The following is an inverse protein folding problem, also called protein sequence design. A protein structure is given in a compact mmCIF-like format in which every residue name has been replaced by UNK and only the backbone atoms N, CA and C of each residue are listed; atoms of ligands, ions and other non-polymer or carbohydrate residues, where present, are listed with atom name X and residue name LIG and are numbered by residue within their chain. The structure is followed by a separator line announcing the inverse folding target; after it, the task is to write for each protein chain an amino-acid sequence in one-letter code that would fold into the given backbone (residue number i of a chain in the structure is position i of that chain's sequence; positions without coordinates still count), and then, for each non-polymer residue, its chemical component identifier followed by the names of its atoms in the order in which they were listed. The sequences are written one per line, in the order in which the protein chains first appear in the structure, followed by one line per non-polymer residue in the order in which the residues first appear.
data_IF_329082416186
#
_entry.id   IF_329082416186
#
_cell.length_a   1.000
_cell.length_b   1.000
_cell.length_c   1.000
_cell.angle_alpha   90.00
_cell.angle_beta   90.00
_cell.angle_gamma   90.00
#
_symmetry.space_group_name_H-M   'P 1'
#
loop_
_entity.id
_entity.type
_entity.pdbx_description
1 polymer ?
#
# COMPACT_ATOMS: atom_id res chain seq x y z
N UNK A 1 -35.82 41.43 -12.15
CA UNK A 1 -34.25 41.42 -10.83
C UNK A 1 -34.18 40.42 -9.70
N UNK A 2 -33.23 39.81 -9.81
CA UNK A 2 -33.52 38.79 -8.48
C UNK A 2 -32.95 39.59 -7.41
N UNK A 3 -33.68 39.47 -6.37
CA UNK A 3 -33.90 40.23 -5.03
C UNK A 3 -32.06 40.28 -4.58
N UNK A 4 -31.72 40.56 -4.13
CA UNK A 4 -29.35 40.96 -3.27
C UNK A 4 -29.81 39.33 -2.63
N UNK A 5 -30.41 39.06 -1.50
CA UNK A 5 -31.21 38.10 -0.99
C UNK A 5 -30.52 36.43 -1.69
N UNK A 6 -31.66 36.47 -2.73
CA UNK A 6 -31.40 35.32 -3.60
C UNK A 6 -29.93 34.94 -4.19
N UNK A 7 -28.54 36.22 -4.73
CA UNK A 7 -27.96 35.83 -5.16
C UNK A 7 -26.77 36.23 -3.86
N UNK A 8 -27.19 36.38 -2.95
CA UNK A 8 -26.19 35.52 -1.81
C UNK A 8 -26.46 33.97 -1.56
N UNK A 9 -27.76 33.73 -1.62
CA UNK A 9 -27.48 32.24 -1.34
C UNK A 9 -27.11 31.90 -2.69
N UNK A 10 -27.50 32.27 -3.82
CA UNK A 10 -26.42 31.45 -5.01
C UNK A 10 -25.30 31.12 -4.54
N UNK A 11 -24.39 32.17 -4.31
CA UNK A 11 -23.24 32.06 -4.12
C UNK A 11 -22.83 31.07 -3.04
N UNK A 12 -23.45 31.56 -1.85
CA UNK A 12 -23.28 30.50 -0.93
C UNK A 12 -23.14 29.04 -1.41
N UNK A 13 -24.28 28.66 -2.00
CA UNK A 13 -24.34 27.45 -2.58
C UNK A 13 -23.45 27.14 -3.49
N UNK A 14 -22.93 27.84 -4.66
CA UNK A 14 -21.54 27.41 -5.57
C UNK A 14 -20.53 27.49 -4.54
N UNK A 15 -20.39 28.37 -3.76
CA UNK A 15 -19.16 28.07 -2.74
C UNK A 15 -19.25 26.84 -1.64
N UNK A 16 -20.12 26.27 -1.71
CA UNK A 16 -20.30 25.20 -0.83
C UNK A 16 -20.04 24.00 -2.03
N UNK A 17 -20.60 23.80 -2.75
CA UNK A 17 -20.41 22.55 -3.67
C UNK A 17 -19.05 22.60 -4.29
N UNK A 18 -18.22 23.62 -4.26
CA UNK A 18 -16.90 23.63 -4.64
C UNK A 18 -15.77 22.74 -3.62
N UNK A 19 -16.15 23.02 -2.49
CA UNK A 19 -15.44 22.15 -1.32
C UNK A 19 -15.71 21.11 -0.97
N UNK A 20 -16.69 20.36 -2.19
CA UNK A 20 -16.82 18.79 -1.99
C UNK A 20 -16.26 17.89 -2.55
N UNK A 21 -15.24 18.76 -3.73
CA UNK A 21 -14.73 17.42 -4.66
C UNK A 21 -13.28 17.82 -4.47
N UNK A 22 -12.47 17.61 -3.30
CA UNK A 22 -10.71 17.14 -3.09
C UNK A 22 -11.43 15.74 -3.58
N UNK A 23 -10.66 15.25 -4.94
CA UNK A 23 -10.31 13.64 -5.56
C UNK A 23 -9.00 13.77 -4.30
N UNK A 24 -9.69 12.49 -3.11
CA UNK A 24 -8.83 11.74 -2.44
C UNK A 24 -7.90 10.98 -3.53
N UNK A 25 -7.03 11.17 -4.21
CA UNK A 25 -5.88 10.42 -4.95
C UNK A 25 -5.47 9.69 -3.77
N UNK A 26 -4.95 8.23 -4.51
CA UNK A 26 -4.11 7.85 -3.66
C UNK A 26 -3.29 8.27 -3.20
N UNK A 27 -2.90 8.30 -1.27
CA UNK A 27 -2.00 9.33 -0.97
C UNK A 27 -0.79 8.55 -0.01
N UNK A 28 0.52 8.27 -0.55
CA UNK A 28 1.36 8.14 -0.15
C UNK A 28 2.30 8.57 1.10
N UNK A 29 3.02 8.31 2.01
CA UNK A 29 3.63 9.20 3.21
C UNK A 29 5.09 9.04 2.38
N UNK A 30 5.62 10.37 2.44
CA UNK A 30 7.07 10.40 2.30
C UNK A 30 7.49 11.09 1.35
N UNK A 31 8.82 11.29 0.69
CA UNK A 31 9.18 11.97 -0.52
C UNK A 31 9.66 10.77 -1.71
N UNK A 32 9.56 9.70 -1.23
CA UNK A 32 10.19 8.32 -2.27
C UNK A 32 9.00 8.23 -3.05
N UNK A 33 8.97 6.98 -3.97
CA UNK A 33 8.13 6.18 -4.79
C UNK A 33 6.95 6.46 -4.58
N UNK A 34 6.28 7.36 -5.25
CA UNK A 34 4.52 6.72 -5.15
C UNK A 34 4.09 5.86 -6.51
N UNK A 35 4.06 4.99 -6.79
CA UNK A 35 3.31 4.25 -7.95
C UNK A 35 1.80 3.60 -8.10
N UNK A 36 1.40 3.73 -9.18
CA UNK A 36 0.03 3.07 -9.26
C UNK A 36 0.63 2.41 -10.25
N UNK A 37 0.07 1.01 -10.32
CA UNK A 37 -0.08 0.14 -11.85
C UNK A 37 -0.22 -0.67 -11.31
N UNK A 38 -0.26 -1.97 -12.61
CA UNK A 38 -0.87 -3.32 -12.41
C UNK A 38 -0.12 -4.63 -11.89
N UNK A 39 -0.82 -5.15 -11.02
CA UNK A 39 -0.28 -6.91 -10.62
C UNK A 39 0.05 -7.12 -11.91
N UNK A 40 1.52 -7.83 -12.36
CA UNK A 40 1.64 -8.88 -13.15
C UNK A 40 2.05 -10.25 -12.90
N UNK A 41 2.77 -10.15 -12.07
CA UNK A 41 2.84 -11.56 -11.06
C UNK A 41 3.00 -11.39 -9.51
N UNK A 42 2.73 -12.42 -8.98
CA UNK A 42 2.74 -12.70 -7.59
C UNK A 42 3.83 -13.71 -7.58
N UNK A 43 5.20 -13.55 -6.83
CA UNK A 43 6.13 -14.21 -7.16
C UNK A 43 6.24 -14.83 -5.47
N UNK A 44 5.89 -14.73 -4.59
CA UNK A 44 6.05 -15.41 -3.31
C UNK A 44 4.97 -14.39 -2.75
N UNK A 45 5.07 -14.76 -1.07
CA UNK A 45 3.93 -14.30 -0.01
C UNK A 45 3.73 -12.66 0.26
N UNK A 46 5.60 -12.37 0.01
CA UNK A 46 6.04 -11.16 0.45
C UNK A 46 6.59 -10.15 -0.94
N UNK A 47 6.55 -10.91 -2.07
CA UNK A 47 7.17 -10.22 -3.29
C UNK A 47 6.10 -10.00 -4.75
N UNK A 48 5.83 -9.09 -5.09
CA UNK A 48 4.58 -8.95 -6.38
C UNK A 48 5.79 -8.27 -7.38
N UNK A 49 5.15 -8.89 -8.53
CA UNK A 49 5.62 -7.36 -9.65
C UNK A 49 4.39 -6.44 -10.09
N UNK A 50 4.87 -4.73 -10.28
CA UNK A 50 3.63 -4.57 -10.58
C UNK A 50 4.61 -3.73 -12.10
N UNK A 51 3.72 -3.81 -12.76
CA UNK A 51 4.11 -3.15 -14.56
C UNK A 51 6.06 -3.42 -15.01
N UNK A 52 6.01 -4.90 -14.34
CA UNK A 52 7.38 -4.60 -14.67
C UNK A 52 8.12 -4.97 -13.13
N UNK A 53 8.41 -4.10 -12.51
CA UNK A 53 9.26 -3.72 -11.16
C UNK A 53 8.66 -4.66 -10.10
N UNK A 54 10.22 -5.35 -9.69
CA UNK A 54 9.84 -6.10 -8.53
C UNK A 54 9.51 -5.59 -6.95
N UNK A 55 8.75 -5.57 -6.76
CA UNK A 55 8.36 -4.99 -5.14
C UNK A 55 8.30 -5.96 -4.19
N UNK A 56 9.26 -5.69 -3.11
CA UNK A 56 9.42 -6.75 -1.56
C UNK A 56 8.45 -5.98 -0.78
N UNK A 57 7.50 -6.29 0.07
CA UNK A 57 7.03 -5.84 0.83
C UNK A 57 7.65 -5.27 2.29
N UNK A 58 7.55 -3.74 2.53
CA UNK A 58 8.13 -3.69 3.40
C UNK A 58 7.78 -4.62 4.89
N UNK A 59 9.08 -4.15 6.15
CA UNK A 59 8.51 -5.32 7.34
C UNK A 59 8.16 -6.36 7.36
N UNK A 60 7.58 -7.04 6.40
CA UNK A 60 7.27 -8.34 6.25
C UNK A 60 7.92 -9.01 5.10
N UNK A 61 8.00 -10.89 5.98
CA UNK A 61 8.74 -11.98 5.41
C UNK A 61 7.94 -12.85 5.37
N UNK A 62 8.08 -13.69 4.41
CA UNK A 62 7.27 -15.05 4.79
C UNK A 62 8.35 -16.16 4.61
N UNK A 63 7.68 -17.36 4.67
CA UNK A 63 8.57 -18.36 4.37
C UNK A 63 9.02 -18.51 3.16
N UNK A 64 9.77 -19.57 2.48
CA UNK A 64 10.53 -19.69 1.37
C UNK A 64 9.12 -20.93 0.05
N UNK A 65 9.15 -20.65 -1.13
CA UNK A 65 8.32 -21.27 -1.71
C UNK A 65 8.00 -22.73 -1.72
N UNK A 66 9.51 -23.12 -0.87
CA UNK A 66 9.38 -25.09 -0.76
C UNK A 66 8.79 -25.59 0.51
N UNK A 67 8.74 -24.42 1.48
CA UNK A 67 7.78 -24.37 2.59
C UNK A 67 6.02 -24.14 2.39
N UNK A 68 5.26 -25.37 3.08
CA UNK A 68 3.71 -24.99 2.97
C UNK A 68 3.47 -23.65 3.16
N UNK A 69 4.00 -23.17 4.09
CA UNK A 69 3.32 -21.80 4.96
C UNK A 69 3.72 -20.85 3.98
N UNK A 70 4.80 -20.66 3.24
CA UNK A 70 5.16 -19.84 1.87
C UNK A 70 3.87 -19.77 0.64
N UNK A 71 3.47 -21.13 0.54
CA UNK A 71 2.74 -21.64 -0.61
C UNK A 71 1.06 -20.75 -0.04
N UNK A 72 0.75 -20.66 0.53
CA UNK A 72 -0.13 -20.20 1.91
C UNK A 72 -0.20 -18.72 1.45
N UNK A 73 0.80 -18.47 2.01
CA UNK A 73 1.33 -16.78 1.91
C UNK A 73 0.88 -16.14 0.35
N UNK A 74 1.61 -16.80 -0.52
CA UNK A 74 1.49 -16.67 -1.63
C UNK A 74 -0.37 -16.86 -2.18
N UNK A 75 -0.88 -17.71 -2.02
CA UNK A 75 -2.04 -18.13 -1.96
C UNK A 75 -3.01 -16.91 -1.58
N UNK A 76 -2.38 -16.45 -0.29
CA UNK A 76 -3.11 -15.30 0.62
C UNK A 76 -3.19 -13.99 -0.34
N UNK A 77 -2.14 -13.65 -0.71
CA UNK A 77 -1.84 -12.78 -1.54
C UNK A 77 -2.95 -12.66 -3.23
N UNK A 78 -2.62 -13.88 -3.68
CA UNK A 78 -3.60 -14.03 -5.12
C UNK A 78 -4.53 -13.53 -4.77
N UNK A 79 -5.57 -14.36 -3.69
CA UNK A 79 -6.48 -14.11 -2.97
C UNK A 79 -8.07 -12.60 -2.76
N UNK A 80 -6.50 -11.62 -1.86
CA UNK A 80 -7.22 -10.40 -1.98
C UNK A 80 -6.29 -9.56 -3.57
N UNK A 81 -5.72 -9.73 -4.20
CA UNK A 81 -4.79 -9.29 -5.18
C UNK A 81 -4.28 -9.81 -6.05
N UNK A 82 -5.54 -10.76 -6.98
CA UNK A 82 -5.40 -11.07 -8.28
C UNK A 82 -4.03 -10.30 -8.89
N UNK A 83 -3.59 -11.24 -10.26
CA UNK A 83 -2.92 -10.60 -11.19
C UNK A 83 -3.86 -9.97 -12.18
N UNK A 84 -3.77 -8.60 -12.69
CA UNK A 84 -4.35 -7.77 -13.77
C UNK A 84 -5.08 -6.75 -12.43
N UNK A 85 -4.72 -7.17 -11.08
CA UNK A 85 -5.47 -5.77 -10.23
C UNK A 85 -4.64 -4.72 -10.19
N UNK A 86 -4.66 -3.08 -10.06
CA UNK A 86 -4.48 -2.00 -9.85
C UNK A 86 -3.67 -1.96 -8.44
N UNK A 87 -2.64 -1.41 -8.04
CA UNK A 87 -1.85 -1.08 -6.80
C UNK A 87 -1.88 0.07 -6.76
N UNK A 88 -1.48 0.83 -5.08
CA UNK A 88 -0.85 1.81 -4.92
C UNK A 88 0.65 1.09 -3.76
N UNK A 89 1.85 1.66 -4.79
CA UNK A 89 3.11 1.23 -3.98
C UNK A 89 3.46 2.45 -2.98
N UNK A 90 3.69 2.36 -2.08
CA UNK A 90 4.31 3.64 -1.28
C UNK A 90 5.90 2.57 -1.30
N UNK A 91 6.84 3.63 -1.44
CA UNK A 91 8.60 3.26 -1.52
C UNK A 91 8.91 3.47 0.06
N UNK A 92 9.31 2.78 0.56
CA UNK A 92 9.96 3.38 1.85
C UNK A 92 10.57 4.71 1.50
N UNK A 93 10.87 5.50 2.06
CA UNK A 93 12.01 6.66 2.15
C UNK A 93 13.23 6.08 3.12
N UNK A 94 13.25 5.20 3.69
CA UNK A 94 14.47 4.96 4.15
C UNK A 94 15.33 3.99 3.55
N UNK A 95 14.40 3.07 2.89
CA UNK A 95 15.26 1.97 2.28
C UNK A 95 15.06 2.08 0.14
N UNK A 96 15.09 3.22 0.13
CA UNK A 96 15.39 3.66 -1.48
C UNK A 96 16.36 3.33 -1.99
N UNK A 97 17.46 2.79 -1.83
CA UNK A 97 18.55 1.44 -2.01
C UNK A 97 17.41 0.47 -2.53
N UNK A 98 16.37 0.11 -1.99
CA UNK A 98 15.95 -1.79 -2.61
C UNK A 98 16.44 -2.70 -1.88
N UNK A 99 16.29 -3.96 -2.43
CA UNK A 99 16.84 -5.05 -1.59
C UNK A 99 17.11 -6.05 -3.32
N UNK A 100 18.33 -6.49 -3.43
CA UNK A 100 18.48 -7.23 -4.64
C UNK A 100 17.64 -6.87 -6.02
N UNK A 101 17.86 -5.66 -5.99
CA UNK A 101 16.98 -4.71 -7.30
C UNK A 101 15.65 -4.91 -7.16
N UNK A 102 15.36 -5.12 -6.24
CA UNK A 102 13.45 -4.95 -5.83
C UNK A 102 13.33 -3.70 -5.00
N UNK A 103 12.31 -2.91 -5.15
CA UNK A 103 11.76 -1.58 -4.62
C UNK A 103 11.25 -2.24 -3.34
N UNK A 104 11.48 -1.70 -1.78
CA UNK A 104 10.85 -1.99 -0.88
C UNK A 104 9.53 -0.81 -0.65
N UNK A 105 8.73 -1.58 -0.26
CA UNK A 105 7.28 -0.34 -0.10
C UNK A 105 6.28 -1.17 0.50
N UNK A 106 5.18 -0.12 0.79
CA UNK A 106 3.69 -0.65 1.32
C UNK A 106 2.84 -0.43 0.28
N UNK A 107 2.28 -2.00 0.04
CA UNK A 107 1.49 -2.09 -1.58
C UNK A 107 -0.31 -2.00 -0.38
N UNK A 108 -1.11 -1.29 -1.39
CA UNK A 108 -2.74 -1.41 -1.19
C UNK A 108 -3.26 -1.76 -2.55
N UNK A 109 -3.84 -2.83 -2.02
CA UNK A 109 -5.05 -3.86 -3.12
C UNK A 109 -6.13 -3.56 -2.90
N UNK A 110 -7.16 -3.18 -3.35
CA UNK A 110 -8.59 -3.93 -3.44
C UNK A 110 -8.85 -3.03 -2.17
N UNK A 111 -8.07 -1.62 -1.22
CA UNK A 111 -8.77 -1.05 0.13
C UNK A 111 -7.71 -1.98 1.53
N UNK A 112 -7.06 -2.62 1.03
CA UNK A 112 -6.11 -3.96 1.45
C UNK A 112 -4.90 -3.38 1.69
N UNK A 113 -4.56 -3.00 2.70
CA UNK A 113 -2.66 -3.36 2.58
C UNK A 113 -2.00 -4.68 3.01
N UNK A 114 -1.23 -5.23 1.75
CA UNK A 114 -0.61 -6.69 1.62
C UNK A 114 0.04 -6.91 2.57
N UNK A 115 0.88 -6.00 3.15
CA UNK A 115 1.99 -6.00 4.34
C UNK A 115 0.98 -6.62 5.14
N UNK A 116 0.24 -6.28 6.38
CA UNK A 116 -0.23 -6.18 7.13
C UNK A 116 -1.25 -7.57 6.86
N UNK A 117 -2.19 -7.66 5.85
CA UNK A 117 -3.07 -8.84 5.73
C UNK A 117 -2.00 -9.97 5.62
N UNK A 118 -0.82 -10.45 5.20
CA UNK A 118 0.24 -11.43 5.37
C UNK A 118 0.27 -11.65 6.31
N UNK A 119 0.61 -11.04 7.11
CA UNK A 119 0.91 -11.00 8.97
C UNK A 119 -0.01 -11.39 9.44
N UNK A 120 -1.31 -11.00 9.14
CA UNK A 120 -2.69 -11.16 9.94
C UNK A 120 -2.95 -12.83 9.48
N UNK A 121 -2.63 -13.20 8.87
CA UNK A 121 -3.05 -14.39 8.32
C UNK A 121 -2.38 -15.41 8.92
N UNK A 122 -1.45 -15.87 9.35
CA UNK A 122 -0.02 -16.61 10.17
C UNK A 122 0.96 -16.58 9.30
N UNK A 123 0.89 -16.29 7.90
CA UNK A 123 1.43 -17.07 7.05
C UNK A 123 2.57 -16.53 6.78
N UNK A 124 3.11 -15.05 7.48
CA UNK A 124 4.22 -14.22 7.40
C UNK A 124 4.47 -13.87 9.15
N UNK A 125 5.62 -12.97 8.86
CA UNK A 125 6.36 -12.74 10.10
C UNK A 125 7.11 -11.18 9.92
N UNK A 126 6.50 -10.61 11.18
CA UNK A 126 7.27 -8.83 10.70
C UNK A 126 9.16 -8.84 10.98
N UNK A 127 9.69 -8.30 9.85
CA UNK A 127 10.71 -8.28 10.24
C UNK A 127 11.52 -7.13 10.91
N UNK A 128 11.65 -7.50 12.10
CA UNK A 128 11.98 -6.69 13.59
C UNK A 128 13.31 -5.89 13.11
N UNK A 129 14.41 -6.68 12.46
CA UNK A 129 15.50 -5.71 12.08
C UNK A 129 15.49 -4.76 11.09
N UNK A 130 14.37 -4.72 10.66
CA UNK A 130 14.16 -3.06 9.87
C UNK A 130 13.10 -2.09 10.52
N UNK A 131 13.03 -2.43 11.75
CA UNK A 131 12.07 -1.49 12.60
C UNK A 131 12.62 -0.10 12.67
N UNK A 132 13.87 -0.26 12.38
CA UNK A 132 15.01 1.41 12.63
C UNK A 132 15.31 2.14 10.95
N UNK A 133 14.82 1.46 10.29
CA UNK A 133 15.50 1.69 9.09
C UNK A 133 14.19 1.58 8.08
N UNK A 134 12.59 1.66 8.70
CA UNK A 134 11.33 1.52 7.77
C UNK A 134 10.55 2.98 8.39
N UNK A 135 10.37 3.69 7.45
CA UNK A 135 9.26 4.92 7.55
C UNK A 135 7.89 3.84 8.27
N UNK A 136 7.62 2.67 7.86
CA UNK A 136 6.29 1.96 8.31
C UNK A 136 6.39 1.32 9.86
N UNK A 137 7.21 1.72 10.21
CA UNK A 137 7.55 1.20 11.15
C UNK A 137 6.58 1.82 12.79
N UNK A 138 6.63 3.09 12.62
CA UNK A 138 5.74 4.15 13.07
C UNK A 138 4.12 3.04 13.14
N UNK A 139 3.78 2.79 12.03
CA UNK A 139 2.35 2.29 11.82
C UNK A 139 1.75 1.65 12.70
N UNK A 140 0.44 1.28 13.07
CA UNK A 140 -0.46 0.96 14.31
C UNK A 140 -0.10 -0.43 13.91
N UNK A 141 -0.32 -1.55 12.86
CA UNK A 141 0.06 -2.21 12.27
C UNK A 141 1.65 -2.80 12.60
N UNK A 142 2.21 -1.90 12.28
CA UNK A 142 3.54 -2.57 12.49
C UNK A 142 3.81 -2.89 14.15
N UNK A 143 3.51 -1.61 14.89
CA UNK A 143 3.88 -2.39 16.45
C UNK A 143 2.40 -3.00 16.77
N UNK A 144 1.70 -3.76 16.61
CA UNK A 144 0.87 -4.30 16.77
C UNK A 144 1.72 -5.95 16.45
N UNK A 145 2.51 -5.97 14.96
CA UNK A 145 3.56 -7.08 15.10
C UNK A 145 4.37 -6.93 15.64
N UNK A 146 5.17 -6.54 15.86
CA UNK A 146 6.72 -5.72 17.22
C UNK A 146 7.36 -5.26 16.80
N UNK A 147 7.22 -4.17 15.87
CA UNK A 147 7.58 -2.92 15.63
C UNK A 147 7.29 -2.10 17.06
#
# INVERSE_FOLDING_TARGET
MLSKKYFLLVILVIIGIFFIIIPSGPVCSGEAQCITGKVTKIVDGDTIKVDGTSIRFALTSTPEMYEEKGVLAKEHVEKICPVGSTVLVDEDDMQTEGSYGRMIGLIKCNGVILNESVLESGHGEISTRYCKTSEFANSEWAKRFGC
#
